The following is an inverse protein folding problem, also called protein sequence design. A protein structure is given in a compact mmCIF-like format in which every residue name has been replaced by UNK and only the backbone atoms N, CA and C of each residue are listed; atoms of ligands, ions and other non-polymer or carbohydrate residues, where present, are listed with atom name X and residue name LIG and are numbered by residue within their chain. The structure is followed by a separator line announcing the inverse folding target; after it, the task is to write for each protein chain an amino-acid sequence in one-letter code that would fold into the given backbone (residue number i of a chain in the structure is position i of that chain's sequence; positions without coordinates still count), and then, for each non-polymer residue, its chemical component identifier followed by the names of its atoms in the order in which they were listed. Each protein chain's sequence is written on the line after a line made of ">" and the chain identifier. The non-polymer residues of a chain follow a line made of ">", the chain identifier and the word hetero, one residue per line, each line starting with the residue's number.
data_IF_876078646909
#
_entry.id   IF_876078646909
#
_cell.length_a   1.000
_cell.length_b   1.000
_cell.length_c   1.000
_cell.angle_alpha   90.00
_cell.angle_beta   90.00
_cell.angle_gamma   90.00
#
_symmetry.space_group_name_H-M   'P 1'
#
loop_
_entity.id
_entity.type
_entity.pdbx_description
1 polymer ?
#
# COMPACT_ATOMS: atom_id res chain seq x y z
N UNK A 1 -0.49 19.33 -6.73
CA UNK A 1 -0.20 18.55 -5.87
C UNK A 1 -0.71 17.24 -5.87
N UNK A 2 0.69 16.40 -5.56
CA UNK A 2 0.92 15.37 -5.89
C UNK A 2 0.40 14.27 -5.28
N UNK A 3 -0.98 13.58 -5.73
CA UNK A 3 -2.56 12.97 -5.82
C UNK A 3 -1.41 11.48 -5.63
N UNK A 4 -1.33 10.65 -4.74
CA UNK A 4 -0.74 9.27 -4.70
C UNK A 4 -1.47 8.32 -3.75
N UNK A 5 -1.13 7.48 -3.83
CA UNK A 5 -1.71 6.00 -3.57
C UNK A 5 -0.81 5.14 -2.55
N UNK A 6 -1.13 4.83 -1.44
CA UNK A 6 -0.85 4.34 0.23
C UNK A 6 -0.58 2.95 -0.33
N UNK A 7 0.09 2.34 -0.29
CA UNK A 7 0.43 0.71 -0.34
C UNK A 7 0.56 0.43 1.42
N UNK A 8 -0.72 -0.14 1.62
CA UNK A 8 -0.37 -0.53 3.65
C UNK A 8 0.03 -2.19 2.75
N UNK A 9 1.13 -2.49 3.82
CA UNK A 9 0.71 -4.06 3.74
C UNK A 9 0.92 -4.72 5.73
N UNK A 10 0.17 -5.76 6.04
CA UNK A 10 0.25 -6.42 7.47
C UNK A 10 0.64 -7.51 7.23
N UNK A 11 1.48 -7.58 8.15
CA UNK A 11 2.40 -9.18 8.74
C UNK A 11 1.13 -9.86 9.55
N UNK A 12 0.77 -10.98 8.80
CA UNK A 12 -0.39 -11.77 9.52
C UNK A 12 0.22 -12.41 10.90
N UNK A 13 1.86 -12.93 10.66
CA UNK A 13 2.46 -13.44 11.79
C UNK A 13 2.81 -13.00 12.65
N UNK A 14 3.08 -11.17 12.57
CA UNK A 14 3.42 -9.93 13.69
C UNK A 14 2.67 -9.51 13.83
N UNK A 15 1.89 -8.90 13.11
CA UNK A 15 0.53 -8.27 13.68
C UNK A 15 1.27 -6.50 12.92
N UNK A 16 2.73 -6.43 12.37
CA UNK A 16 3.44 -5.52 12.29
C UNK A 16 2.72 -4.45 10.68
N UNK A 17 2.70 -3.38 10.71
CA UNK A 17 2.34 -2.79 9.37
C UNK A 17 3.21 -2.11 9.37
N UNK A 18 3.22 -1.56 7.97
CA UNK A 18 4.05 -1.04 6.61
C UNK A 18 3.23 0.34 5.82
N UNK A 19 3.66 1.22 5.55
CA UNK A 19 3.57 1.71 4.60
C UNK A 19 3.99 2.27 4.06
N UNK A 20 3.92 2.54 2.42
CA UNK A 20 4.92 3.37 1.56
C UNK A 20 3.88 4.23 0.73
N UNK A 21 4.03 5.56 0.41
CA UNK A 21 3.24 5.94 -0.45
C UNK A 21 4.13 5.99 -2.26
N UNK A 22 3.56 5.88 -3.07
CA UNK A 22 3.54 5.96 -4.65
C UNK A 22 2.62 7.04 -5.29
N UNK A 23 2.97 7.13 -5.97
CA UNK A 23 2.75 8.68 -6.38
C UNK A 23 1.75 7.76 -7.73
N UNK A 24 2.28 7.12 -8.74
CA UNK A 24 2.24 6.43 -9.75
C UNK A 24 1.00 4.86 -9.07
N UNK A 25 -0.59 5.01 -9.81
CA UNK A 25 -1.20 4.18 -9.62
C UNK A 25 -0.61 2.68 -10.06
N UNK A 26 -0.42 2.60 -10.81
CA UNK A 26 0.10 1.03 -11.63
C UNK A 26 1.19 0.61 -10.89
N UNK A 27 2.41 1.75 -10.49
CA UNK A 27 3.26 1.31 -9.57
C UNK A 27 2.72 0.54 -8.20
N UNK A 28 1.82 1.50 -7.55
CA UNK A 28 1.30 1.22 -6.31
C UNK A 28 0.52 -0.09 -6.12
N UNK A 29 -0.26 -0.32 -7.47
CA UNK A 29 -1.20 -1.85 -7.13
C UNK A 29 -0.04 -2.67 -7.92
N UNK A 30 0.99 -2.89 -8.74
CA UNK A 30 2.04 -3.87 -8.60
C UNK A 30 2.84 -3.99 -7.46
N UNK A 31 3.22 -2.72 -6.93
CA UNK A 31 4.29 -3.32 -5.23
C UNK A 31 3.19 -4.01 -4.74
N UNK A 32 1.86 -3.58 -4.04
CA UNK A 32 0.86 -4.05 -3.72
C UNK A 32 1.09 -5.51 -3.80
N UNK A 33 0.94 -6.07 -4.92
CA UNK A 33 0.69 -7.79 -5.38
C UNK A 33 2.27 -8.24 -4.97
N UNK A 34 3.54 -7.32 -5.32
CA UNK A 34 4.82 -8.23 -5.24
C UNK A 34 5.03 -8.36 -3.86
N UNK A 35 4.43 -7.59 -2.54
CA UNK A 35 4.73 -7.95 -1.57
C UNK A 35 3.05 -8.98 -0.52
N UNK A 36 2.11 -8.38 -1.26
CA UNK A 36 0.83 -9.79 -1.04
C UNK A 36 1.53 -11.34 -1.31
N UNK A 37 1.34 -11.77 0.21
CA UNK A 37 1.38 -13.23 0.54
C UNK A 37 0.75 -13.38 1.27
N UNK A 38 0.68 -15.02 1.56
CA UNK A 38 -0.22 -15.70 2.47
C UNK A 38 0.21 -15.35 3.75
N UNK A 39 1.28 -14.57 4.11
CA UNK A 39 1.71 -14.04 5.34
C UNK A 39 1.27 -12.70 5.51
N UNK A 40 1.38 -12.12 4.21
CA UNK A 40 1.24 -10.56 4.75
C UNK A 40 0.34 -10.28 3.66
N UNK A 41 -1.13 -9.49 4.17
CA UNK A 41 -1.75 -8.42 3.66
C UNK A 41 -1.23 -7.60 2.96
N UNK A 42 -2.14 -6.90 1.99
CA UNK A 42 -1.39 -5.50 1.00
C UNK A 42 -3.24 -4.93 0.72
N UNK A 43 -2.95 -3.57 0.88
CA UNK A 43 -4.50 -2.64 0.39
C UNK A 43 -3.40 -1.40 -0.22
N UNK A 44 -4.31 -1.16 -0.88
CA UNK A 44 -3.67 -0.05 -2.11
C UNK A 44 -5.11 1.36 -1.32
N UNK A 45 -4.30 2.47 -0.77
CA UNK A 45 -5.50 3.74 -0.64
C UNK A 45 -5.03 4.59 -1.49
N UNK A 46 -6.06 4.77 -1.92
CA UNK A 46 -5.98 6.38 -3.04
C UNK A 46 -5.77 7.91 -1.89
N UNK A 47 -4.98 8.06 -1.58
CA UNK A 47 -4.30 9.62 -0.80
C UNK A 47 -5.51 10.36 -1.38
N UNK A 48 -6.41 11.12 -0.31
CA UNK A 48 -7.83 12.03 -0.99
C UNK A 48 -6.98 13.29 0.52
N UNK A 49 -6.68 14.27 -0.37
CA UNK A 49 -6.63 15.48 0.34
C UNK A 49 -7.71 15.74 1.07
N UNK A 50 -7.36 15.94 2.43
CA UNK A 50 -8.54 16.60 3.15
C UNK A 50 -8.68 17.65 3.03
N UNK A 51 -9.97 18.32 1.97
CA UNK A 51 -10.03 19.87 1.93
C UNK A 51 -11.20 20.38 2.67
#
# INVERSE_FOLDING_TARGET
>A
MADGFWVVSISRATGEASSQLILNKDEAYQRSLDIETAETATTVVARRNAT
#
